data_IF_733173615818
#
_entry.id   IF_733173615818
#
_cell.length_a   1.000
_cell.length_b   1.000
_cell.length_c   1.000
_cell.angle_alpha   90.00
_cell.angle_beta   90.00
_cell.angle_gamma   90.00
#
_symmetry.space_group_name_H-M   'P 1'
#
loop_
_entity.id
_entity.type
_entity.pdbx_description
1 polymer ?
#
# COMPACT_ATOMS: atom_id res chain seq x y z
N UNK A 1 1.94 30.34 -7.77
CA UNK A 1 2.56 30.53 -9.57
C UNK A 1 2.69 29.00 -9.56
N UNK A 2 3.68 28.84 -8.90
CA UNK A 2 4.20 27.25 -9.27
C UNK A 2 3.52 25.76 -9.14
N UNK A 3 2.39 26.07 -8.51
CA UNK A 3 1.92 24.55 -7.73
C UNK A 3 0.47 24.97 -9.42
N UNK A 4 -0.17 26.07 -9.37
CA UNK A 4 -1.11 25.78 -10.67
C UNK A 4 -0.73 25.44 -12.07
N UNK A 5 0.79 25.64 -12.25
CA UNK A 5 1.45 25.49 -13.55
C UNK A 5 1.78 23.84 -13.56
N UNK A 6 2.19 23.67 -12.69
CA UNK A 6 2.37 22.18 -12.40
C UNK A 6 0.64 21.31 -12.50
N UNK A 7 -0.06 21.45 -11.65
CA UNK A 7 -1.54 21.50 -11.93
C UNK A 7 -2.09 21.13 -13.55
N UNK A 8 -1.69 22.41 -13.93
CA UNK A 8 -2.16 22.49 -15.67
C UNK A 8 -1.32 21.99 -16.67
N UNK A 9 0.22 21.39 -16.31
CA UNK A 9 0.52 20.26 -16.57
C UNK A 9 0.41 18.56 -16.68
N UNK A 10 -0.01 18.79 -15.41
CA UNK A 10 -0.44 17.40 -15.04
C UNK A 10 -1.97 16.99 -15.81
N UNK A 11 -2.94 18.24 -16.08
CA UNK A 11 -3.95 17.32 -17.14
C UNK A 11 -3.32 17.61 -18.38
N UNK A 12 -2.96 18.19 -18.77
CA UNK A 12 -2.30 18.08 -20.12
C UNK A 12 -1.48 16.27 -20.31
N UNK A 13 -0.92 16.47 -19.73
CA UNK A 13 0.16 14.91 -19.25
C UNK A 13 -1.19 13.74 -19.25
N UNK A 14 -1.83 13.92 -18.47
CA UNK A 14 -3.37 12.87 -18.18
C UNK A 14 -3.80 12.45 -19.99
N UNK A 15 -4.24 13.56 -20.66
CA UNK A 15 -4.42 13.06 -21.83
C UNK A 15 -3.89 12.33 -23.22
N UNK A 16 -2.31 12.36 -23.05
CA UNK A 16 -0.87 12.29 -23.62
C UNK A 16 -0.85 10.57 -22.96
N UNK A 17 -0.97 10.77 -21.99
CA UNK A 17 -0.65 9.40 -21.05
C UNK A 17 -1.81 8.45 -21.77
N UNK A 18 -2.72 8.49 -22.13
CA UNK A 18 -3.88 7.78 -22.27
C UNK A 18 -3.57 6.83 -23.84
N UNK A 19 -3.10 7.48 -24.85
CA UNK A 19 -2.43 7.25 -26.01
C UNK A 19 -1.25 6.31 -25.84
N UNK A 20 -0.29 6.74 -25.04
CA UNK A 20 0.84 6.05 -24.68
C UNK A 20 0.70 4.21 -23.99
N UNK A 21 0.13 4.24 -23.47
CA UNK A 21 -1.20 3.55 -22.29
C UNK A 21 -1.04 2.26 -23.36
N UNK A 22 -2.18 2.83 -24.71
CA UNK A 22 -2.34 1.87 -25.52
C UNK A 22 -2.11 1.34 -26.55
N UNK A 23 -0.86 2.12 -26.84
CA UNK A 23 0.28 2.01 -27.87
C UNK A 23 1.24 0.28 -27.21
N UNK A 24 1.58 0.91 -25.74
CA UNK A 24 2.25 -0.28 -25.25
C UNK A 24 1.19 -1.48 -24.66
N UNK A 25 0.40 -1.33 -24.23
CA UNK A 25 -0.63 -2.61 -24.43
C UNK A 25 -0.52 -3.46 -25.27
N UNK A 26 -0.51 -2.60 -26.56
CA UNK A 26 -0.74 -3.42 -28.03
C UNK A 26 0.65 -4.33 -28.29
N UNK A 27 2.05 -3.34 -27.83
CA UNK A 27 3.16 -3.98 -28.23
C UNK A 27 3.50 -5.38 -27.49
N UNK A 28 2.94 -5.34 -25.83
CA UNK A 28 2.76 -5.85 -24.95
C UNK A 28 2.28 -7.67 -25.08
N UNK A 29 1.12 -7.59 -25.73
CA UNK A 29 0.76 -8.78 -25.92
C UNK A 29 0.96 -9.50 -27.31
N UNK A 30 1.63 -9.02 -28.02
CA UNK A 30 2.37 -9.36 -29.48
C UNK A 30 3.43 -10.25 -29.42
N UNK A 31 4.01 -10.29 -28.38
CA UNK A 31 5.32 -10.88 -27.74
C UNK A 31 5.71 -11.58 -26.97
N UNK A 32 5.05 -13.12 -27.05
CA UNK A 32 5.55 -13.98 -26.25
C UNK A 32 4.93 -15.43 -25.59
N UNK A 33 5.08 -16.45 -26.72
CA UNK A 33 4.35 -18.09 -26.22
C UNK A 33 5.47 -18.74 -25.40
N UNK A 34 6.28 -18.36 -24.95
CA UNK A 34 7.48 -19.22 -24.32
C UNK A 34 7.96 -19.18 -22.90
N UNK A 35 7.31 -18.56 -22.14
CA UNK A 35 7.97 -18.68 -20.98
C UNK A 35 7.03 -19.09 -19.97
N UNK A 36 7.89 -20.25 -19.35
CA UNK A 36 7.10 -21.44 -18.59
C UNK A 36 6.34 -20.57 -17.58
N UNK A 37 5.06 -20.88 -17.61
CA UNK A 37 3.67 -20.14 -16.24
C UNK A 37 4.48 -20.70 -15.26
N UNK A 38 4.49 -19.51 -14.32
CA UNK A 38 5.02 -20.45 -13.27
C UNK A 38 3.68 -20.63 -12.09
N UNK A 39 3.56 -22.09 -11.67
CA UNK A 39 2.46 -22.37 -11.12
C UNK A 39 2.91 -22.80 -9.23
N UNK A 40 1.96 -21.97 -8.99
CA UNK A 40 1.94 -22.10 -7.27
C UNK A 40 1.26 -23.51 -6.71
N UNK A 41 1.96 -23.64 -5.70
CA UNK A 41 0.81 -25.03 -4.94
C UNK A 41 0.19 -24.62 -4.05
N UNK A 42 -1.01 -25.32 -4.36
CA UNK A 42 -2.39 -24.97 -3.68
C UNK A 42 -2.75 -24.52 -1.87
N UNK A 43 -1.22 -25.52 -1.41
CA UNK A 43 -0.89 -26.14 -0.40
C UNK A 43 -0.66 -24.49 0.72
N UNK A 44 0.09 -23.51 -0.34
CA UNK A 44 0.47 -22.24 -0.27
C UNK A 44 -0.66 -21.58 0.32
N UNK A 45 -1.95 -21.24 0.07
CA UNK A 45 -3.32 -20.70 0.62
C UNK A 45 -3.40 -21.53 1.40
N UNK A 46 -4.05 -22.94 1.74
CA UNK A 46 -4.33 -23.78 2.83
C UNK A 46 -3.35 -22.81 4.06
N UNK A 47 -1.84 -22.98 3.51
CA UNK A 47 -1.34 -22.56 4.94
C UNK A 47 -1.07 -21.68 5.61
N UNK A 48 -1.37 -20.67 4.98
CA UNK A 48 -1.47 -19.06 5.49
C UNK A 48 -3.02 -18.89 6.35
N UNK A 49 -3.43 -19.72 6.17
CA UNK A 49 -4.85 -19.80 7.04
C UNK A 49 -4.83 -20.45 8.18
N UNK A 50 -3.90 -21.44 8.56
CA UNK A 50 -3.89 -22.27 9.74
C UNK A 50 -2.58 -22.01 10.44
N UNK A 51 -1.68 -21.30 9.76
CA UNK A 51 -0.56 -20.34 10.90
C UNK A 51 -0.05 -18.77 10.58
N UNK A 52 -0.09 -18.81 11.58
CA UNK A 52 0.39 -16.96 12.17
C UNK A 52 2.02 -17.19 11.37
N UNK A 53 2.57 -15.90 10.82
CA UNK A 53 4.04 -15.83 10.79
C UNK A 53 4.07 -14.38 11.26
N UNK A 54 4.94 -14.37 12.29
CA UNK A 54 4.90 -13.30 13.25
C UNK A 54 6.87 -12.50 12.18
N UNK A 55 6.78 -11.36 12.46
CA UNK A 55 7.91 -10.53 12.56
C UNK A 55 8.69 -11.11 13.95
N UNK A 56 10.09 -11.15 14.14
CA UNK A 56 10.97 -10.91 14.86
C UNK A 56 10.32 -9.76 15.96
N UNK A 57 11.11 -8.63 15.26
CA UNK A 57 10.41 -7.08 15.17
C UNK A 57 10.07 -6.02 14.40
N UNK A 58 8.83 -5.52 14.34
CA UNK A 58 8.76 -4.60 13.33
C UNK A 58 8.76 -2.89 13.88
N UNK A 59 9.70 -2.24 12.89
CA UNK A 59 9.85 -0.97 13.38
C UNK A 59 7.92 -0.07 12.14
N UNK A 60 7.06 0.25 13.03
CA UNK A 60 6.13 1.16 11.96
C UNK A 60 6.29 2.48 12.00
N UNK A 61 6.05 2.86 11.32
CA UNK A 61 5.84 4.46 10.62
C UNK A 61 4.17 5.23 10.54
N UNK A 62 3.95 5.54 11.01
CA UNK A 62 2.26 6.55 10.67
C UNK A 62 2.57 7.81 10.85
N UNK A 63 2.36 7.72 9.03
CA UNK A 63 2.31 9.75 9.20
C UNK A 63 0.56 9.80 8.89
N UNK A 64 1.04 10.83 10.10
CA UNK A 64 -0.49 11.56 10.84
C UNK A 64 -0.41 13.17 10.21
N UNK A 65 -0.88 13.35 9.51
CA UNK A 65 -0.51 14.97 9.10
C UNK A 65 -2.18 15.88 9.82
N UNK A 66 -1.81 16.37 11.48
CA UNK A 66 -2.89 16.63 11.70
C UNK A 66 -3.55 17.37 11.10
N UNK A 67 -4.96 17.23 11.73
CA UNK A 67 -5.95 18.73 11.61
C UNK A 67 -7.19 18.06 12.51
N UNK A 68 -7.65 19.03 13.47
CA UNK A 68 -9.15 18.96 13.86
C UNK A 68 -10.02 17.87 13.56
N UNK A 69 -10.09 16.54 14.61
CA UNK A 69 -10.91 15.29 14.28
C UNK A 69 -10.29 14.00 14.24
N UNK A 70 -8.77 14.79 13.86
CA UNK A 70 -8.10 13.27 13.18
C UNK A 70 -7.76 12.69 14.13
N UNK A 71 -7.44 12.80 14.93
CA UNK A 71 -6.96 11.89 16.37
C UNK A 71 -7.83 10.67 16.65
N UNK A 72 -9.25 10.84 16.51
CA UNK A 72 -9.72 9.38 16.90
C UNK A 72 -9.53 8.53 15.31
N UNK A 73 -9.58 8.80 14.35
CA UNK A 73 -8.70 7.51 13.50
C UNK A 73 -7.44 7.53 13.93
N UNK A 74 -6.71 8.22 13.88
CA UNK A 74 -5.16 7.69 14.36
C UNK A 74 -5.28 6.72 15.38
N UNK A 75 -6.22 7.17 16.32
CA UNK A 75 -6.50 6.05 17.90
C UNK A 75 -7.22 4.68 17.22
N UNK A 76 -7.87 4.40 16.25
CA UNK A 76 -8.28 3.14 15.75
C UNK A 76 -6.96 1.94 15.17
N UNK A 77 -6.22 3.14 14.78
CA UNK A 77 -4.70 2.56 14.05
C UNK A 77 -3.68 2.02 15.24
N UNK A 78 -3.68 2.97 15.77
CA UNK A 78 -3.23 2.59 17.32
C UNK A 78 -3.60 1.63 17.81
N UNK A 79 -4.72 1.45 18.07
CA UNK A 79 -5.37 0.45 18.82
C UNK A 79 -5.29 -1.13 18.48
N UNK A 80 -5.53 -1.49 17.02
CA UNK A 80 -4.73 -2.32 16.25
C UNK A 80 -3.15 -2.66 16.26
N UNK A 81 -2.72 -1.32 16.25
CA UNK A 81 -0.98 -1.78 16.45
C UNK A 81 -0.70 -2.63 17.91
N UNK A 82 -1.53 -1.56 18.81
CA UNK A 82 -1.29 -2.49 20.61
C UNK A 82 -1.99 -4.16 20.89
N UNK A 83 -2.56 -4.23 19.79
CA UNK A 83 -2.98 -5.67 19.32
C UNK A 83 -2.40 -6.35 19.45
N UNK A 84 -1.18 -6.25 18.45
CA UNK A 84 -0.43 -7.08 17.99
C UNK A 84 0.46 -7.91 19.33
N UNK A 85 0.71 -9.24 18.83
CA UNK A 85 1.43 -10.53 19.88
C UNK A 85 2.98 -10.41 19.74
N UNK A 86 3.97 -9.13 19.03
CA UNK A 86 5.20 -9.83 18.72
C UNK A 86 5.72 -7.74 18.84
N UNK A 87 6.83 -7.67 18.89
CA UNK A 87 7.50 -6.83 19.33
C UNK A 87 7.37 -5.62 18.29
N UNK A 88 7.04 -4.23 18.24
CA UNK A 88 6.89 -3.27 17.68
C UNK A 88 7.30 -2.13 17.94
N UNK A 89 8.22 -1.60 17.54
CA UNK A 89 8.50 0.22 17.85
C UNK A 89 7.24 0.69 16.82
N UNK A 90 7.29 2.28 17.68
CA UNK A 90 5.91 2.91 16.62
C UNK A 90 6.73 4.04 16.75
N UNK A 91 7.03 4.76 15.74
CA UNK A 91 7.28 5.99 15.41
C UNK A 91 5.62 7.09 14.24
N UNK A 92 5.71 7.72 15.27
CA UNK A 92 4.40 8.95 14.60
C UNK A 92 5.17 10.22 13.99
N UNK A 93 5.06 10.28 12.51
CA UNK A 93 5.69 11.42 12.41
C UNK A 93 4.28 12.62 11.62
N UNK A 94 4.97 13.76 12.45
CA UNK A 94 3.74 14.68 12.12
C UNK A 94 4.23 16.04 11.45
N UNK A 95 2.87 16.78 11.04
CA UNK A 95 3.48 18.39 11.20
C UNK A 95 3.45 19.35 12.34
N UNK A 96 4.17 20.20 12.46
CA UNK A 96 3.97 21.25 14.11
C UNK A 96 2.33 20.94 14.73
N UNK A 97 2.53 20.57 16.10
CA UNK A 97 1.82 20.30 17.08
C UNK A 97 1.76 21.71 17.81
N UNK A 98 0.07 22.09 18.22
CA UNK A 98 0.21 22.79 19.08
C UNK A 98 0.59 22.30 20.39
N UNK A 99 1.26 22.66 21.87
CA UNK A 99 1.19 21.34 23.05
C UNK A 99 0.69 21.12 23.31
N UNK A 100 -0.87 21.40 23.30
CA UNK A 100 -1.76 20.70 23.26
C UNK A 100 -2.67 19.37 23.13
N UNK A 101 -2.19 19.59 21.81
CA UNK A 101 -2.65 18.41 20.80
C UNK A 101 -1.54 17.54 20.72
N UNK A 102 -0.23 18.15 21.15
CA UNK A 102 0.84 16.97 21.83
C UNK A 102 0.84 16.18 22.72
N UNK A 103 0.27 17.05 23.36
CA UNK A 103 0.10 16.51 25.05
C UNK A 103 -1.51 15.09 24.94
N UNK A 104 -2.04 15.38 23.53
CA UNK A 104 -3.25 14.84 23.65
C UNK A 104 -3.00 13.23 22.60
N UNK A 105 -1.80 13.64 21.67
CA UNK A 105 -1.43 12.44 21.45
C UNK A 105 -0.55 11.93 21.71
N UNK A 106 0.47 11.89 22.89
CA UNK A 106 1.12 11.75 23.84
C UNK A 106 0.73 10.54 25.01
N UNK A 107 -0.74 10.84 24.91
CA UNK A 107 -1.26 10.46 26.23
C UNK A 107 -1.97 9.25 25.73
N UNK A 108 -2.14 9.15 24.41
CA UNK A 108 -2.85 8.07 23.41
C UNK A 108 -2.27 6.91 23.49
N UNK A 109 -0.56 7.24 22.83
CA UNK A 109 0.52 6.60 23.04
C UNK A 109 0.82 6.10 24.08
N UNK A 110 1.14 6.42 25.36
CA UNK A 110 1.32 6.30 26.00
C UNK A 110 0.58 5.05 26.73
N UNK A 111 -0.68 5.06 26.91
CA UNK A 111 -1.69 3.82 27.19
C UNK A 111 -1.68 2.66 26.81
N UNK A 112 -1.03 2.55 25.36
CA UNK A 112 -1.27 1.79 24.22
C UNK A 112 -0.10 1.31 24.12
N UNK A 113 0.84 2.07 23.82
CA UNK A 113 2.12 1.69 23.03
C UNK A 113 3.58 1.32 24.02
N UNK A 114 4.30 0.58 24.27
CA UNK A 114 5.11 0.53 24.91
C UNK A 114 6.16 1.21 24.23
N UNK A 115 6.83 1.34 23.01
CA UNK A 115 7.98 2.01 22.77
C UNK A 115 7.50 2.91 21.58
N UNK A 116 7.48 4.12 21.50
CA UNK A 116 6.76 4.85 20.44
C UNK A 116 8.03 6.10 20.64
N UNK A 117 7.84 6.83 19.41
CA UNK A 117 8.53 8.05 19.29
C UNK A 117 7.47 9.06 18.19
N UNK A 118 7.61 10.34 18.92
CA UNK A 118 6.85 11.28 17.71
C UNK A 118 8.10 12.32 17.02
N UNK A 119 7.88 12.39 16.06
CA UNK A 119 8.91 13.17 15.43
C UNK A 119 8.26 14.26 14.49
N UNK A 120 8.13 15.41 15.36
CA UNK A 120 7.48 16.92 14.28
C UNK A 120 8.01 17.70 13.20
N UNK A 121 7.78 18.06 12.20
CA UNK A 121 8.48 18.43 11.26
C UNK A 121 7.53 19.60 11.11
N UNK A 122 8.59 20.92 10.96
CA UNK A 122 7.92 22.44 10.79
C UNK A 122 8.51 22.25 9.20
N UNK A 123 7.99 23.46 8.60
CA UNK A 123 8.49 24.06 7.44
C UNK A 123 8.07 23.20 6.25
N UNK A 124 7.01 22.35 6.51
CA UNK A 124 6.69 22.00 5.26
C UNK A 124 6.70 22.42 4.32
N UNK A 125 7.24 22.25 3.23
CA UNK A 125 6.30 23.41 1.78
C UNK A 125 5.01 22.50 1.72
N UNK A 126 3.99 21.65 1.77
CA UNK A 126 2.95 21.20 1.43
C UNK A 126 2.53 20.07 2.53
N UNK A 127 1.33 19.86 2.98
CA UNK A 127 1.34 18.31 3.84
C UNK A 127 1.63 17.57 2.78
N UNK A 128 1.22 17.25 1.35
CA UNK A 128 1.79 16.02 0.62
C UNK A 128 3.05 15.58 1.25
N UNK A 129 4.20 16.48 1.28
CA UNK A 129 5.98 15.80 1.56
C UNK A 129 5.58 15.70 2.72
N UNK A 130 4.95 15.41 3.45
CA UNK A 130 5.13 14.80 5.09
C UNK A 130 5.38 13.60 5.09
N UNK A 131 4.55 12.19 3.97
CA UNK A 131 4.93 10.98 4.07
C UNK A 131 6.54 10.62 3.46
N UNK A 132 7.09 11.40 2.91
CA UNK A 132 8.38 11.86 1.86
C UNK A 132 9.42 11.59 3.50
N UNK A 133 9.28 11.83 4.30
CA UNK A 133 9.74 12.12 5.77
C UNK A 133 10.05 10.80 6.35
N UNK A 134 9.07 9.80 5.98
CA UNK A 134 9.09 8.47 6.94
C UNK A 134 10.70 7.83 5.81
N UNK A 135 11.12 8.28 4.94
CA UNK A 135 11.96 7.71 4.35
C UNK A 135 12.92 7.91 5.48
N UNK A 136 13.56 9.16 6.39
CA UNK A 136 14.83 9.19 6.97
C UNK A 136 14.51 8.45 8.26
N UNK A 137 13.23 8.29 8.44
CA UNK A 137 13.31 7.18 9.86
C UNK A 137 13.33 6.35 9.34
N UNK A 138 13.23 5.49 8.12
CA UNK A 138 13.14 4.43 7.70
C UNK A 138 14.96 3.99 7.55
N UNK A 139 15.50 5.07 7.22
CA UNK A 139 17.11 4.92 6.79
C UNK A 139 17.66 4.84 8.28
N UNK A 140 17.15 5.26 9.55
CA UNK A 140 17.76 5.33 10.49
C UNK A 140 17.26 3.56 11.16
N UNK A 141 16.12 3.42 11.23
CA UNK A 141 15.84 1.91 11.86
C UNK A 141 16.30 0.37 10.82
N UNK A 142 16.80 0.90 9.96
CA UNK A 142 17.33 -0.17 9.16
C UNK A 142 18.99 -0.66 9.39
N UNK A 143 19.43 0.16 10.43
CA UNK A 143 21.13 0.51 11.10
C UNK A 143 21.09 -0.63 12.20
N UNK A 144 19.45 -0.67 12.70
CA UNK A 144 19.69 -1.87 13.87
C UNK A 144 18.82 -3.48 13.10
N UNK A 145 19.77 -3.84 13.31
CA UNK A 145 19.97 -5.55 13.26
C UNK A 145 18.76 -6.03 14.21
N UNK A 146 18.07 -5.58 14.62
CA UNK A 146 16.65 -6.28 15.73
C UNK A 146 15.63 -6.11 14.65
N UNK A 147 15.19 -5.43 14.08
CA UNK A 147 14.31 -5.07 13.05
C UNK A 147 14.12 -6.38 12.04
N UNK A 148 13.09 -7.29 11.76
CA UNK A 148 12.82 -7.88 10.50
C UNK A 148 12.21 -7.47 9.75
N UNK A 149 11.42 -6.60 10.12
CA UNK A 149 10.49 -6.12 8.66
C UNK A 149 9.76 -4.44 9.57
N UNK A 150 9.59 -3.65 8.27
CA UNK A 150 9.22 -2.25 8.36
C UNK A 150 8.37 -1.77 7.66
N UNK A 151 6.97 -1.10 8.36
CA UNK A 151 5.74 -0.75 7.96
C UNK A 151 5.59 0.47 8.10
N UNK A 152 5.30 1.10 6.66
CA UNK A 152 4.76 2.78 6.77
C UNK A 152 2.90 2.81 6.51
N UNK A 153 2.36 3.38 7.58
CA UNK A 153 0.82 3.50 7.18
C UNK A 153 0.23 4.92 6.96
N UNK A 154 -0.34 5.22 6.55
CA UNK A 154 -1.44 6.28 7.08
C UNK A 154 -2.42 6.53 7.82
N UNK A 155 -2.83 7.56 8.41
CA UNK A 155 -3.42 8.05 9.82
C UNK A 155 -5.07 7.17 9.89
N UNK A 156 -5.42 6.84 9.03
CA UNK A 156 -6.12 5.68 8.80
C UNK A 156 -6.57 5.14 8.20
N UNK A 157 -5.67 4.01 8.41
CA UNK A 157 -5.28 2.24 8.12
C UNK A 157 -5.41 1.37 8.90
N UNK A 158 -6.23 0.77 8.82
CA UNK A 158 -5.82 -0.65 10.06
C UNK A 158 -5.40 -1.56 9.18
N UNK A 159 -4.07 -2.22 9.77
CA UNK A 159 -3.45 -3.36 9.32
C UNK A 159 -3.48 -4.24 10.57
N UNK A 160 -4.28 -5.64 10.05
CA UNK A 160 -4.09 -6.80 11.89
C UNK A 160 -3.44 -7.92 11.21
N UNK A 161 -2.61 -8.09 12.39
CA UNK A 161 -1.76 -9.44 12.57
C UNK A 161 -1.76 -10.23 11.63
N UNK A 162 -3.10 -10.74 10.96
CA UNK A 162 -3.59 -11.48 9.86
C UNK A 162 -2.79 -11.43 8.67
N UNK A 163 -2.80 -9.76 8.33
CA UNK A 163 -2.29 -9.30 6.95
C UNK A 163 -1.42 -9.14 7.25
N UNK A 164 -0.34 -8.95 8.51
CA UNK A 164 1.16 -8.71 8.20
C UNK A 164 1.48 -10.62 8.23
N UNK A 165 1.36 -11.73 8.75
CA UNK A 165 1.67 -13.16 8.62
C UNK A 165 1.24 -13.35 7.05
N UNK A 166 0.23 -13.08 6.48
CA UNK A 166 -0.15 -12.96 4.74
C UNK A 166 0.99 -12.58 4.33
N UNK A 167 1.28 -11.69 4.36
CA UNK A 167 2.57 -11.12 3.78
C UNK A 167 3.83 -11.71 4.35
N UNK A 168 3.78 -11.83 5.02
CA UNK A 168 5.37 -12.44 5.56
C UNK A 168 5.62 -14.05 4.53
N UNK A 169 4.12 -14.62 4.87
CA UNK A 169 4.11 -15.56 4.33
C UNK A 169 4.23 -15.94 2.55
N UNK A 170 3.64 -14.90 2.17
CA UNK A 170 3.55 -14.88 0.67
C UNK A 170 4.72 -14.38 0.23
N UNK A 171 5.67 -13.43 0.53
CA UNK A 171 6.62 -12.73 0.51
C UNK A 171 8.10 -13.42 -0.07
N UNK A 172 8.03 -14.83 1.19
CA UNK A 172 8.97 -15.70 0.84
C UNK A 172 8.32 -16.37 -0.54
N UNK A 173 7.25 -16.54 -0.87
CA UNK A 173 6.95 -18.28 -1.86
C UNK A 173 7.54 -16.95 -3.18
N UNK A 174 6.93 -15.78 -3.37
CA UNK A 174 6.72 -14.76 -4.46
C UNK A 174 8.06 -14.16 -4.86
N UNK A 175 9.19 -14.18 -3.73
CA UNK A 175 10.32 -13.15 -4.07
C UNK A 175 11.24 -14.08 -4.80
N UNK A 176 11.04 -15.63 -5.79
CA UNK A 176 12.22 -15.85 -6.66
C UNK A 176 11.77 -15.34 -7.88
N UNK A 177 10.34 -15.31 -8.21
CA UNK A 177 9.59 -14.17 -9.14
C UNK A 177 9.43 -12.74 -8.75
N UNK A 178 10.50 -12.05 -8.07
CA UNK A 178 10.11 -10.41 -7.97
C UNK A 178 8.92 -10.21 -7.84
N UNK A 179 8.16 -10.55 -7.09
CA UNK A 179 6.94 -10.39 -6.61
C UNK A 179 6.32 -9.30 -5.50
N UNK A 180 5.35 -8.60 -5.17
CA UNK A 180 5.36 -8.62 -3.83
C UNK A 180 4.06 -8.66 -3.17
N UNK A 181 3.84 -9.11 -2.84
CA UNK A 181 1.91 -9.58 -2.08
C UNK A 181 1.60 -8.28 -1.80
N UNK A 182 0.48 -8.07 -2.22
CA UNK A 182 -0.13 -6.48 -1.71
C UNK A 182 -1.23 -6.97 -1.04
N UNK A 183 -1.84 -5.94 -0.40
CA UNK A 183 -2.97 -5.81 0.24
C UNK A 183 -4.46 -4.63 -0.44
N UNK A 184 -5.79 -5.07 -0.20
CA UNK A 184 -6.75 -3.98 -0.99
C UNK A 184 -7.48 -3.26 0.49
N UNK A 185 -7.23 -1.85 -0.30
CA UNK A 185 -7.79 -0.96 0.73
C UNK A 185 -9.23 -0.97 0.54
N UNK A 186 -10.03 -1.48 2.19
CA UNK A 186 -11.50 -1.34 1.52
C UNK A 186 -12.61 -0.63 2.90
N UNK A 187 -13.41 0.09 2.54
CA UNK A 187 -14.13 0.73 3.77
C UNK A 187 -15.93 -0.32 3.82
N UNK A 188 -15.93 -0.14 4.96
CA UNK A 188 -17.69 -1.02 5.57
C UNK A 188 -18.38 0.04 5.71
N UNK A 189 -19.47 -0.58 4.42
CA UNK A 189 -20.95 0.38 4.96
C UNK A 189 -22.07 -0.71 4.60
N UNK A 190 -23.19 -0.48 5.73
CA UNK A 190 -24.21 -1.16 5.70
C UNK A 190 -23.56 -2.89 5.92
N UNK A 191 -22.79 -3.33 6.20
CA UNK A 191 -22.21 -4.50 6.58
C UNK A 191 -21.69 -5.08 5.14
N UNK A 192 -21.60 -4.37 4.28
CA UNK A 192 -20.87 -4.86 3.47
C UNK A 192 -19.32 -4.15 3.14
N UNK A 193 -17.97 -4.28 2.18
CA UNK A 193 -17.04 -4.35 2.58
C UNK A 193 -16.75 -3.42 1.00
N UNK A 194 -16.46 -1.98 0.30
CA UNK A 194 -16.18 -1.90 -0.67
C UNK A 194 -14.44 -1.47 -0.98
N UNK A 195 -14.00 -2.11 -2.36
CA UNK A 195 -13.07 -1.16 -2.72
C UNK A 195 -12.84 0.41 -2.80
N UNK A 196 -11.84 0.60 -2.17
CA UNK A 196 -11.86 2.10 -2.21
C UNK A 196 -10.86 2.58 -3.00
N UNK A 197 -9.32 2.02 -3.80
CA UNK A 197 -8.88 2.31 -4.40
C UNK A 197 -8.97 1.83 -5.83
N UNK A 198 -9.74 0.65 -6.20
CA UNK A 198 -9.86 0.16 -7.07
C UNK A 198 -11.36 0.61 -8.47
N UNK A 199 -11.41 1.97 -8.68
CA UNK A 199 -12.57 2.50 -10.21
C UNK A 199 -13.53 1.54 -10.72
N UNK A 200 -12.39 0.25 -11.06
CA UNK A 200 -12.92 -0.24 -11.86
C UNK A 200 -12.74 -1.63 -11.50
N UNK A 201 -13.50 -2.88 -11.89
CA UNK A 201 -13.16 -3.89 -11.55
C UNK A 201 -12.00 -4.94 -12.25
N UNK A 202 -11.61 -5.75 -11.28
CA UNK A 202 -10.08 -6.30 -11.76
C UNK A 202 -10.87 -7.78 -13.04
N UNK A 203 -10.31 -7.19 -14.34
CA UNK A 203 -10.80 -8.59 -15.46
C UNK A 203 -9.51 -8.85 -15.44
N UNK A 204 -9.87 -10.82 -15.31
CA UNK A 204 -9.06 -11.60 -15.03
C UNK A 204 -7.84 -11.79 -16.82
N UNK A 205 -8.78 -11.73 -17.42
CA UNK A 205 -8.07 -11.84 -19.31
C UNK A 205 -7.37 -11.10 -19.58
N UNK A 206 -7.63 -10.02 -18.72
CA UNK A 206 -6.66 -8.11 -18.64
C UNK A 206 -5.40 -7.94 -17.67
N UNK A 207 -4.99 -8.74 -17.27
CA UNK A 207 -4.52 -8.76 -16.26
C UNK A 207 -3.12 -10.01 -15.65
N UNK A 208 -1.97 -9.75 -15.33
CA UNK A 208 -1.44 -10.98 -15.69
C UNK A 208 -1.89 -11.50 -13.80
N UNK A 209 -1.50 -12.99 -13.96
CA UNK A 209 -2.31 -14.10 -13.02
C UNK A 209 -1.06 -15.12 -13.08
N UNK A 210 -0.30 -15.27 -12.02
CA UNK A 210 -0.42 -16.92 -11.35
C UNK A 210 -1.23 -17.42 -10.55
N UNK A 211 -1.11 -18.58 -11.69
CA UNK A 211 -2.77 -19.69 -10.73
C UNK A 211 -1.87 -20.55 -10.17
N UNK A 212 -2.43 -21.30 -9.02
CA UNK A 212 -2.25 -22.86 -8.63
C UNK A 212 -2.18 -23.57 -9.01
N UNK A 213 -1.98 -24.68 -9.04
CA UNK A 213 -2.31 -26.25 -9.96
C UNK A 213 -4.08 -26.21 -9.91
N UNK A 214 -4.89 -25.99 -8.98
CA UNK A 214 -6.15 -26.17 -9.27
C UNK A 214 -6.91 -25.38 -10.24
N UNK A 215 -6.28 -23.91 -10.12
CA UNK A 215 -6.70 -22.75 -10.44
C UNK A 215 -7.55 -22.42 -9.57
N UNK A 216 -7.99 -22.84 -8.34
CA UNK A 216 -9.06 -22.13 -7.63
C UNK A 216 -8.12 -20.95 -6.78
N UNK A 217 -7.28 -21.27 -6.52
CA UNK A 217 -6.42 -19.90 -5.97
C UNK A 217 -5.15 -19.39 -6.97
N UNK A 218 -5.03 -18.26 -6.82
CA UNK A 218 -3.78 -17.48 -7.43
C UNK A 218 -3.59 -15.81 -6.69
N UNK A 219 -2.91 -15.18 -7.88
CA UNK A 219 -2.45 -13.91 -7.85
C UNK A 219 -2.38 -13.14 -9.32
N UNK A 220 -3.58 -11.69 -8.67
CA UNK A 220 -3.67 -11.04 -10.52
C UNK A 220 -3.05 -10.02 -9.82
N UNK A 221 -2.26 -9.40 -10.81
CA UNK A 221 -1.91 -8.00 -10.79
C UNK A 221 -2.18 -7.16 -11.53
N UNK A 222 -2.70 -6.03 -10.40
CA UNK A 222 -4.00 -5.27 -10.85
C UNK A 222 -3.06 -3.63 -11.21
N UNK A 223 -3.36 -2.80 -11.92
CA UNK A 223 -2.79 -1.57 -12.22
C UNK A 223 -3.13 -0.67 -11.33
N UNK A 224 -3.89 -0.56 -10.43
CA UNK A 224 -4.20 -0.35 -9.16
C UNK A 224 -3.97 -0.41 -8.17
N UNK A 225 -2.54 -0.92 -7.89
CA UNK A 225 -1.87 -1.41 -6.56
C UNK A 225 -1.57 -0.66 -5.22
N UNK A 226 -2.07 0.47 -5.50
CA UNK A 226 -2.41 1.36 -4.02
C UNK A 226 -2.89 1.03 -3.01
N UNK A 227 -2.26 1.18 -1.63
CA UNK A 227 -2.83 0.80 -0.47
C UNK A 227 -2.71 1.25 0.76
N UNK A 228 -2.49 3.24 0.55
CA UNK A 228 -1.47 3.83 1.22
C UNK A 228 -0.79 3.48 3.03
N UNK A 229 -0.38 2.03 2.24
CA UNK A 229 1.11 1.78 2.68
C UNK A 229 2.00 1.32 1.90
N UNK A 230 2.62 0.37 2.98
CA UNK A 230 3.41 -0.93 2.57
C UNK A 230 3.93 -1.33 3.65
N UNK A 231 4.31 -2.72 3.36
CA UNK A 231 5.39 -4.02 4.17
C UNK A 231 6.27 -3.84 3.63
N UNK A 232 7.84 -4.40 4.28
CA UNK A 232 8.78 -4.68 3.62
C UNK A 232 9.95 -5.45 4.61
N UNK A 233 10.66 -6.59 4.15
CA UNK A 233 11.19 -7.36 4.87
C UNK A 233 12.54 -6.26 4.78
N UNK A 234 13.75 -6.80 5.36
CA UNK A 234 14.87 -5.90 5.32
C UNK A 234 16.00 -6.13 4.22
N UNK A 235 15.34 -6.45 3.26
CA UNK A 235 16.43 -6.96 2.17
C UNK A 235 15.46 -5.88 0.97
N UNK A 236 14.20 -6.02 1.09
CA UNK A 236 13.34 -5.54 0.15
C UNK A 236 13.43 -3.41 0.75
N UNK A 237 13.16 -3.31 1.91
CA UNK A 237 13.51 -2.12 2.51
C UNK A 237 15.15 -1.35 2.06
N UNK A 238 16.35 -2.45 2.10
CA UNK A 238 17.40 -1.79 1.60
C UNK A 238 17.58 -1.80 0.00
N UNK A 239 17.10 -2.71 -0.65
CA UNK A 239 16.68 -2.32 -1.86
C UNK A 239 16.12 -1.10 -2.37
N UNK A 240 14.88 -0.97 -1.81
CA UNK A 240 14.30 0.29 -2.06
C UNK A 240 14.98 1.59 -1.42
N UNK A 241 15.52 1.61 -0.50
CA UNK A 241 15.95 3.23 0.09
C UNK A 241 17.26 3.13 -0.79
N UNK A 242 17.96 2.20 -1.40
CA UNK A 242 19.32 2.42 -2.81
C UNK A 242 18.96 2.85 -3.83
N UNK A 243 17.53 2.83 -3.87
CA UNK A 243 16.92 2.75 -5.57
C UNK A 243 16.76 4.57 -5.68
N UNK A 244 16.93 4.90 -6.62
CA UNK A 244 15.74 6.01 -7.30
C UNK A 244 14.78 6.47 -6.93
N UNK A 245 13.92 4.99 -7.03
CA UNK A 245 12.43 5.23 -6.35
C UNK A 245 12.20 5.64 -5.05
N UNK A 246 13.47 6.33 -4.08
CA UNK A 246 13.42 6.90 -2.89
C UNK A 246 13.49 8.85 -3.20
N UNK A 247 13.93 9.37 -4.69
CA UNK A 247 13.82 10.40 -5.51
C UNK A 247 12.75 10.60 -5.92
N UNK A 248 12.34 12.08 -5.14
CA UNK A 248 10.85 12.53 -6.15
C UNK A 248 10.89 12.60 -7.64
N UNK A 249 11.91 12.88 -7.95
CA UNK A 249 12.22 12.82 -9.50
C UNK A 249 12.13 11.84 -10.22
N UNK A 250 11.94 10.24 -9.27
CA UNK A 250 11.80 9.23 -10.23
C UNK A 250 10.47 9.12 -10.40
N UNK A 251 9.52 9.54 -9.27
CA UNK A 251 8.46 9.09 -9.42
C UNK A 251 7.74 10.00 -10.15
N UNK A 252 8.29 11.25 -10.83
CA UNK A 252 7.71 12.13 -11.55
C UNK A 252 7.87 11.78 -13.06
N UNK A 253 9.19 11.14 -13.57
CA UNK A 253 9.85 10.69 -13.86
C UNK A 253 8.41 9.51 -14.93
N UNK A 254 8.32 8.69 -14.21
CA UNK A 254 7.77 7.56 -14.23
C UNK A 254 6.18 7.82 -14.73
N UNK A 255 6.56 7.97 -16.04
CA UNK A 255 4.62 8.50 -16.80
C UNK A 255 3.55 7.69 -16.16
N UNK A 256 3.59 6.70 -16.08
CA UNK A 256 2.46 5.07 -15.04
C UNK A 256 1.74 6.20 -14.17
N UNK A 257 3.43 6.05 -12.83
CA UNK A 257 3.30 7.12 -11.44
C UNK A 257 2.59 8.07 -11.55
N UNK A 258 2.70 8.90 -12.60
CA UNK A 258 2.48 10.38 -12.58
C UNK A 258 1.15 10.78 -12.89
N UNK A 259 0.58 9.69 -13.46
CA UNK A 259 -0.87 9.56 -14.38
C UNK A 259 -1.96 9.71 -12.77
N UNK A 260 -1.25 8.57 -12.26
CA UNK A 260 -2.51 7.24 -11.30
C UNK A 260 -2.08 8.28 -10.29
N UNK A 261 -1.17 8.94 -9.57
CA UNK A 261 -1.15 9.27 -8.04
C UNK A 261 -0.86 10.19 -7.63
N UNK A 262 -1.10 11.06 -6.43
CA UNK A 262 -1.12 12.52 -6.03
C UNK A 262 0.47 12.30 -5.48
N UNK A 263 1.42 13.48 -5.27
CA UNK A 263 3.12 13.33 -4.62
C UNK A 263 2.86 12.75 -3.11
N UNK A 264 2.00 12.98 -2.31
CA UNK A 264 1.93 11.95 -1.21
C UNK A 264 1.88 10.67 -1.21
N UNK A 265 1.40 10.25 -2.29
CA UNK A 265 1.05 8.36 -2.66
C UNK A 265 1.92 7.98 -3.24
N UNK A 266 2.93 8.83 -3.77
CA UNK A 266 4.10 8.24 -4.77
C UNK A 266 4.99 7.48 -3.97
N UNK A 267 4.87 8.11 -2.97
CA UNK A 267 6.21 7.40 -1.49
C UNK A 267 5.81 5.83 -1.05
N UNK A 268 4.40 5.91 -1.01
CA UNK A 268 4.15 4.54 -1.12
C UNK A 268 4.00 3.17 -1.97
N UNK A 269 4.15 4.04 -2.81
CA UNK A 269 3.86 3.08 -4.62
C UNK A 269 5.20 2.86 -5.34
N UNK A 270 6.58 3.92 -5.32
CA UNK A 270 7.37 3.78 -6.12
C UNK A 270 7.96 2.45 -6.34
N UNK A 271 8.27 1.92 -4.83
CA UNK A 271 8.86 0.38 -4.94
C UNK A 271 8.24 -0.38 -5.75
N UNK A 272 7.11 -0.08 -5.98
CA UNK A 272 6.49 -1.46 -6.88
C UNK A 272 6.66 -1.45 -8.46
N UNK A 273 7.29 -0.16 -8.67
CA UNK A 273 8.03 0.08 -10.42
C UNK A 273 9.55 0.10 -10.89
N UNK A 274 9.96 -0.73 -9.58
CA UNK A 274 11.25 -0.98 -9.77
C UNK A 274 11.25 -2.85 -10.38
N UNK A 275 12.27 -2.54 -11.36
CA UNK A 275 12.56 -4.26 -12.15
C UNK A 275 11.80 -4.80 -11.78
N UNK A 276 10.42 -4.42 -12.45
CA UNK A 276 8.98 -5.22 -13.15
C UNK A 276 8.98 -6.39 -14.01
N UNK A 277 9.03 -7.18 -13.24
CA UNK A 277 9.32 -8.55 -14.58
C UNK A 277 8.33 -8.49 -15.46
N UNK A 278 8.50 -8.56 -16.71
CA UNK A 278 8.15 -9.11 -18.13
C UNK A 278 6.54 -9.08 -17.91
N UNK A 279 5.73 -8.38 -18.35
CA UNK A 279 4.15 -9.01 -18.67
C UNK A 279 3.76 -8.19 -17.35
N UNK A 280 4.38 -7.76 -16.40
CA UNK A 280 3.28 -7.71 -15.24
C UNK A 280 3.29 -5.74 -15.07
N UNK A 281 2.34 -5.30 -14.53
CA UNK A 281 2.07 -3.53 -14.56
C UNK A 281 3.11 -2.81 -13.43
N UNK A 282 2.94 -3.55 -12.65
CA UNK A 282 4.26 -3.61 -11.68
C UNK A 282 4.34 -4.71 -10.22
N UNK A 283 5.12 -5.25 -9.64
CA UNK A 283 5.70 -5.71 -8.44
C UNK A 283 4.17 -6.04 -7.53
N UNK A 284 3.44 -5.64 -7.74
CA UNK A 284 2.37 -6.01 -6.23
C UNK A 284 1.60 -6.52 -7.29
N UNK A 285 1.08 -7.53 -6.39
CA UNK A 285 -0.08 -9.23 -6.80
C UNK A 285 -1.30 -8.92 -5.18
N UNK A 286 -1.99 -9.57 -5.97
CA UNK A 286 -3.51 -9.45 -4.87
C UNK A 286 -3.55 -10.68 -4.83
N UNK A 287 -3.93 -11.49 -3.92
CA UNK A 287 -4.64 -13.01 -3.94
C UNK A 287 -5.81 -13.10 -4.43
N UNK A 288 -6.31 -14.28 -4.65
CA UNK A 288 -7.36 -14.86 -5.08
C UNK A 288 -8.09 -16.00 -4.78
N UNK A 289 -9.50 -16.57 -3.91
CA UNK A 289 -9.47 -17.50 -4.05
C UNK A 289 -10.70 -17.35 -4.61
N UNK A 290 -11.02 -18.80 -5.70
CA UNK A 290 -12.33 -18.74 -6.48
C UNK A 290 -12.10 -17.40 -7.50
N UNK A 291 -13.53 -16.40 -7.02
CA UNK A 291 -13.43 -15.44 -7.66
C UNK A 291 -13.21 -13.88 -6.47
N UNK A 292 -13.00 -13.94 -5.50
CA UNK A 292 -12.93 -13.13 -4.28
C UNK A 292 -11.79 -13.14 -3.82
N UNK A 293 -11.18 -11.75 -3.50
CA UNK A 293 -10.16 -10.92 -2.36
C UNK A 293 -10.34 -12.01 -0.89
N UNK A 294 -9.16 -12.87 -0.45
CA UNK A 294 -9.50 -13.28 0.58
C UNK A 294 -9.79 -11.85 1.84
N UNK A 295 -9.86 -12.21 2.74
CA UNK A 295 -10.11 -11.26 4.00
C UNK A 295 -8.72 -11.14 4.52
N UNK A 296 -7.65 -11.84 4.59
CA UNK A 296 -6.25 -11.62 5.49
C UNK A 296 -5.36 -10.87 4.07
N UNK A 297 -5.99 -10.40 3.00
CA UNK A 297 -5.45 -9.39 2.34
C UNK A 297 -5.90 -8.06 2.41
N UNK A 298 -7.49 -8.00 2.99
CA UNK A 298 -7.81 -6.59 2.85
C UNK A 298 -7.28 -5.84 4.35
N UNK A 299 -7.20 -4.55 3.62
CA UNK A 299 -7.22 -3.79 4.77
C UNK A 299 -8.13 -2.66 5.06
N UNK A 300 -8.44 -1.89 6.19
CA UNK A 300 -9.48 -1.34 6.15
C UNK A 300 -9.29 0.16 6.21
N UNK A 301 -9.93 1.16 5.64
CA UNK A 301 -9.66 2.77 5.40
C UNK A 301 -10.84 2.97 6.92
N UNK A 302 -10.71 4.04 7.55
CA UNK A 302 -11.60 4.20 8.93
C UNK A 302 -12.28 5.03 8.66
N UNK A 303 -12.20 5.74 7.62
CA UNK A 303 -12.43 7.13 7.79
C UNK A 303 -13.85 7.38 6.63
N UNK A 304 -13.96 6.14 6.24
CA UNK A 304 -15.05 6.42 5.31
C UNK A 304 -16.03 7.59 4.62
N UNK A 305 -14.56 7.72 3.39
CA UNK A 305 -14.88 8.92 2.52
C UNK A 305 -15.29 8.27 1.61
N UNK A 306 -15.44 7.30 1.05
CA UNK A 306 -15.31 6.93 -0.37
C UNK A 306 -16.70 6.20 -0.51
N UNK A 307 -17.32 5.53 0.47
CA UNK A 307 -18.59 5.03 0.80
C UNK A 307 -20.22 5.19 0.65
N UNK A 308 -19.71 6.77 1.26
CA UNK A 308 -20.84 7.73 1.75
C UNK A 308 -21.09 8.15 0.23
N UNK A 309 -22.40 8.28 0.46
CA UNK A 309 -23.09 9.03 -1.04
C UNK A 309 -22.91 10.35 -1.48
N UNK A 310 -22.45 11.42 -0.66
CA UNK A 310 -21.79 12.32 -0.96
C UNK A 310 -20.53 12.59 -1.17
N UNK A 311 -19.90 11.59 -1.04
CA UNK A 311 -18.26 11.15 -1.00
C UNK A 311 -18.07 11.12 -2.74
N UNK A 312 -17.10 11.70 -3.53
CA UNK A 312 -16.63 11.85 -4.89
C UNK A 312 -16.65 10.27 -5.41
N UNK A 313 -17.62 9.78 -5.42
CA UNK A 313 -18.43 8.54 -6.49
C UNK A 313 -18.18 8.90 -8.16
N UNK A 314 -17.92 9.91 -8.05
CA UNK A 314 -18.02 10.95 -9.75
C UNK A 314 -16.87 9.99 -10.26
N UNK A 315 -15.54 9.07 -10.03
CA UNK A 315 -14.61 8.63 -10.19
C UNK A 315 -14.98 7.00 -9.92
N UNK A 316 -15.81 6.63 -9.51
CA UNK A 316 -15.70 4.93 -9.09
C UNK A 316 -15.31 4.32 -8.14
N UNK A 317 -14.38 5.33 -7.42
CA UNK A 317 -14.10 4.87 -5.71
C UNK A 317 -14.85 4.39 -4.80
N UNK A 318 -15.01 3.11 -4.11
CA UNK A 318 -15.28 3.22 -3.40
C UNK A 318 -17.36 2.57 -3.73
N UNK A 319 -17.14 2.17 -4.67
CA UNK A 319 -18.58 1.58 -5.48
C UNK A 319 -18.63 0.23 -6.20
N UNK A 320 -17.32 -0.74 -5.71
CA UNK A 320 -17.31 -1.97 -6.27
C UNK A 320 -17.07 -2.77 -4.63
N UNK A 321 -18.62 -3.68 -4.61
CA UNK A 321 -18.03 -4.46 -3.62
C UNK A 321 -17.47 -5.66 -3.48
N UNK A 322 -15.80 -5.96 -2.61
CA UNK A 322 -15.30 -6.49 -2.94
C UNK A 322 -15.03 -7.51 -3.57
N UNK A 323 -16.89 -8.77 -2.99
CA UNK A 323 -17.25 -10.29 -3.68
C UNK A 323 -17.05 -9.85 -5.14
N UNK A 324 -17.41 -8.52 -5.67
CA UNK A 324 -17.38 -8.48 -6.88
C UNK A 324 -16.14 -7.87 -7.69
N UNK A 325 -15.26 -7.85 -7.14
CA UNK A 325 -14.08 -6.94 -7.65
C UNK A 325 -13.02 -8.01 -8.65
N UNK A 326 -13.21 -8.91 -8.54
CA UNK A 326 -12.48 -10.05 -9.64
C UNK A 326 -13.37 -10.56 -10.56
N UNK A 327 -13.28 -9.96 -12.01
CA UNK A 327 -14.69 -10.61 -12.72
C UNK A 327 -13.52 -11.28 -13.88
#
# INVERSE_FOLDING_TARGET
MYIFLLEKFRKILKSIGKIETKIIDNIIHRTDKTEKQYILKDYHFRRVIKKEYEPRKIAIVICFYFRRGKLKTLNKSILEIASYNFNTDLTVITNDLKKEDELKLNKILKKRIKKYLIIKFKDLPDENFLPWHSLSVMRSKIKDSSYSHFMYLEDDIIVSSKNISYWIYFRKVLKNINLIPNFIRCEAYKGKLFSVDNPKKIIKNKNPIIFTESKKFGFINSKYPYSAMYLMDRELLKNFLKSKATKIDFSFSNSVMKSLYPIKELINISYAYLDVPKRYHNRLVLPFEKNTIPEYSIIKHSDLKYVKPKSLNKMGYGTINIKNLIA
#
